data_IF_636884070789
#
_entry.id   IF_636884070789
#
_cell.length_a   1.000
_cell.length_b   1.000
_cell.length_c   1.000
_cell.angle_alpha   90.00
_cell.angle_beta   90.00
_cell.angle_gamma   90.00
#
_symmetry.space_group_name_H-M   'P 1'
#
loop_
_entity.id
_entity.type
_entity.pdbx_description
1 polymer ?
#
# COMPACT_ATOMS: atom_id res chain seq x y z
N UNK A 1 69.77 -2.16 38.96
CA UNK A 1 69.96 -2.67 37.50
C UNK A 1 68.43 -3.58 36.95
N UNK A 2 67.40 -2.88 36.83
CA UNK A 2 66.00 -3.25 36.85
C UNK A 2 64.93 -2.21 36.14
N UNK A 3 65.28 -0.91 35.79
CA UNK A 3 64.49 -0.20 35.40
C UNK A 3 64.33 -0.14 33.76
N UNK A 4 64.90 -0.85 32.88
CA UNK A 4 65.42 -0.68 31.11
C UNK A 4 64.38 -1.41 30.74
N UNK A 5 63.86 -3.18 31.04
CA UNK A 5 62.98 -3.85 30.79
C UNK A 5 61.60 -3.44 30.67
N UNK A 6 61.20 -2.51 31.12
CA UNK A 6 59.91 -2.16 31.47
C UNK A 6 58.90 -1.28 30.51
N UNK A 7 60.17 -0.74 29.68
CA UNK A 7 60.08 0.54 28.54
C UNK A 7 59.67 -0.28 27.43
N UNK A 8 60.66 -1.09 27.37
CA UNK A 8 59.81 -1.91 26.23
C UNK A 8 58.85 -2.86 25.75
N UNK A 9 58.31 -3.34 27.10
CA UNK A 9 56.82 -4.28 26.95
C UNK A 9 55.82 -3.36 26.50
N UNK A 10 55.71 -1.86 27.00
CA UNK A 10 54.38 -0.73 26.80
C UNK A 10 54.54 -0.77 25.28
N UNK A 11 55.62 -0.42 24.68
CA UNK A 11 55.87 0.48 23.46
C UNK A 11 55.19 -0.79 22.47
N UNK A 12 54.91 -1.70 22.78
CA UNK A 12 54.79 -3.40 22.33
C UNK A 12 52.76 -3.42 22.13
N UNK A 13 52.84 -2.92 23.45
CA UNK A 13 50.88 -3.08 23.59
C UNK A 13 50.01 -1.83 22.96
N UNK A 14 51.02 -0.88 22.41
CA UNK A 14 50.34 0.44 21.71
C UNK A 14 50.24 0.39 20.12
N UNK A 15 51.15 -0.86 19.55
CA UNK A 15 51.38 -1.32 18.18
C UNK A 15 50.14 -2.27 17.68
N UNK A 16 49.59 -3.24 19.20
CA UNK A 16 48.59 -3.98 19.09
C UNK A 16 47.78 -3.59 18.89
N UNK A 17 46.98 -2.45 19.29
CA UNK A 17 45.69 -1.71 19.61
C UNK A 17 45.53 -0.69 18.53
N UNK A 18 46.36 -0.67 17.38
CA UNK A 18 46.04 0.65 16.94
C UNK A 18 45.21 -0.45 14.99
N UNK A 19 45.39 -1.54 14.76
CA UNK A 19 44.62 -2.28 14.05
C UNK A 19 43.03 -2.82 14.20
N UNK A 20 42.66 -2.47 15.10
CA UNK A 20 41.04 -2.99 15.17
C UNK A 20 40.38 -1.65 15.00
N UNK A 21 40.60 -0.70 14.87
CA UNK A 21 39.73 0.87 14.98
C UNK A 21 39.62 1.05 13.20
N UNK A 22 39.84 0.59 12.05
CA UNK A 22 39.32 0.44 10.70
C UNK A 22 38.78 -0.73 10.57
N UNK A 23 37.39 -1.08 10.69
CA UNK A 23 36.48 -1.59 10.34
C UNK A 23 36.07 -0.72 9.24
N UNK A 24 36.75 -1.47 7.78
CA UNK A 24 36.27 -0.85 6.54
C UNK A 24 34.90 -1.11 6.84
N UNK A 25 34.42 0.16 6.53
CA UNK A 25 32.88 0.87 6.20
C UNK A 25 32.72 0.20 5.09
N UNK A 26 31.96 -1.11 4.56
CA UNK A 26 31.93 -1.64 3.44
C UNK A 26 31.16 -0.74 3.12
N UNK A 27 30.91 0.44 2.54
CA UNK A 27 29.71 0.57 1.28
C UNK A 27 29.06 -0.20 1.00
N UNK A 28 27.63 -1.04 1.69
CA UNK A 28 26.74 -1.93 0.90
C UNK A 28 26.16 -1.37 -0.02
N UNK A 29 26.26 -1.97 -1.18
CA UNK A 29 25.44 -1.70 -2.76
C UNK A 29 24.43 -2.76 -3.31
N UNK A 30 23.73 -2.29 -3.36
CA UNK A 30 22.13 -3.00 -3.80
C UNK A 30 21.79 -2.34 -4.73
N UNK A 31 22.32 -3.38 -6.23
CA UNK A 31 21.90 -3.10 -7.42
C UNK A 31 20.76 -3.71 -7.60
N UNK A 32 19.55 -2.72 -8.37
CA UNK A 32 18.33 -3.16 -8.48
C UNK A 32 18.05 -2.89 -10.19
N UNK A 33 17.27 -4.04 -10.47
CA UNK A 33 17.31 -4.05 -12.22
C UNK A 33 15.24 -3.70 -12.36
N UNK A 34 14.84 -2.49 -12.51
CA UNK A 34 13.91 -1.99 -12.80
C UNK A 34 13.18 -1.99 -14.24
N UNK A 35 12.10 -3.04 -14.55
CA UNK A 35 11.31 -3.63 -15.83
C UNK A 35 9.70 -3.02 -15.91
N UNK A 36 9.09 -2.29 -16.67
CA UNK A 36 8.18 -1.76 -16.77
C UNK A 36 7.40 -2.00 -18.19
N UNK A 37 6.40 -2.70 -18.58
CA UNK A 37 6.10 -2.99 -19.74
C UNK A 37 4.69 -2.05 -19.82
N UNK A 38 4.99 -0.92 -20.73
CA UNK A 38 4.04 0.10 -21.14
C UNK A 38 3.12 0.05 -22.63
N UNK A 39 3.25 -1.48 -22.90
CA UNK A 39 2.77 -1.77 -24.21
C UNK A 39 1.59 -1.44 -24.89
N UNK A 40 0.72 -0.92 -23.61
CA UNK A 40 -0.82 -0.98 -23.91
C UNK A 40 -1.02 0.50 -23.53
N UNK A 41 -0.20 1.14 -22.73
CA UNK A 41 0.17 2.52 -22.15
C UNK A 41 0.22 3.41 -23.74
N UNK A 42 -0.76 4.89 -23.86
CA UNK A 42 -0.61 6.07 -24.52
C UNK A 42 0.19 6.92 -24.44
N UNK A 43 1.70 6.67 -24.90
CA UNK A 43 3.18 7.16 -24.61
C UNK A 43 3.30 8.67 -25.42
N UNK A 44 3.02 10.09 -25.37
CA UNK A 44 3.54 10.92 -26.13
C UNK A 44 4.56 11.16 -26.87
N UNK A 45 5.26 10.70 -25.51
CA UNK A 45 7.44 11.05 -25.38
C UNK A 45 7.61 9.81 -24.43
N UNK A 46 8.52 8.75 -25.69
CA UNK A 46 8.85 7.72 -25.20
C UNK A 46 9.71 8.04 -24.15
N UNK A 47 10.72 9.20 -24.71
CA UNK A 47 12.06 9.65 -23.87
C UNK A 47 11.77 10.43 -22.56
N UNK A 48 10.69 9.95 -21.79
CA UNK A 48 9.98 10.27 -20.61
C UNK A 48 9.61 9.55 -19.52
N UNK A 49 9.94 8.43 -20.03
CA UNK A 49 9.38 6.93 -19.45
C UNK A 49 10.34 6.99 -18.31
N UNK A 50 10.49 6.91 -16.83
CA UNK A 50 10.78 6.98 -15.77
C UNK A 50 10.89 6.18 -14.63
N UNK A 51 11.12 6.37 -13.32
CA UNK A 51 11.10 6.14 -11.95
C UNK A 51 11.02 7.24 -11.70
N UNK A 52 10.35 7.20 -10.10
CA UNK A 52 10.80 8.18 -9.01
C UNK A 52 10.98 7.19 -7.80
N UNK A 53 11.17 8.01 -6.81
CA UNK A 53 10.77 6.72 -5.40
C UNK A 53 11.40 7.56 -4.16
N UNK A 54 11.73 6.98 -2.78
CA UNK A 54 11.42 7.20 -1.57
C UNK A 54 13.25 7.36 -1.43
N UNK A 55 14.08 6.45 -1.80
CA UNK A 55 15.21 6.18 -1.03
C UNK A 55 16.43 6.55 -2.61
N UNK A 56 17.42 7.25 -2.10
CA UNK A 56 17.74 7.66 -3.10
C UNK A 56 18.85 6.73 -3.23
N UNK A 57 19.62 6.79 -4.91
CA UNK A 57 19.46 7.62 -5.62
C UNK A 57 17.85 8.28 -6.40
N UNK A 58 17.00 7.88 -6.10
CA UNK A 58 15.65 7.80 -6.52
C UNK A 58 15.15 9.16 -6.40
N UNK A 59 14.16 9.80 -6.01
CA UNK A 59 13.35 11.01 -5.55
C UNK A 59 12.43 11.00 -5.88
N UNK A 60 11.23 11.76 -5.50
CA UNK A 60 9.74 12.01 -6.10
C UNK A 60 9.53 13.37 -6.76
N UNK A 61 10.73 14.02 -6.75
CA UNK A 61 11.09 15.69 -7.50
C UNK A 61 11.48 15.64 -8.83
N UNK A 62 12.52 14.45 -8.96
CA UNK A 62 13.35 14.14 -10.34
C UNK A 62 13.11 12.63 -10.85
N UNK A 63 12.74 12.59 -12.02
CA UNK A 63 12.79 11.74 -12.57
C UNK A 63 13.78 10.76 -13.24
N UNK A 64 14.22 9.78 -12.75
CA UNK A 64 15.33 9.13 -13.25
C UNK A 64 14.70 8.27 -14.74
N UNK A 65 14.98 8.43 -16.12
CA UNK A 65 14.48 7.68 -17.34
C UNK A 65 15.19 6.42 -17.06
N UNK A 66 14.35 5.95 -18.32
CA UNK A 66 14.58 4.61 -18.22
C UNK A 66 14.18 4.23 -19.98
N UNK A 67 14.91 2.84 -20.52
CA UNK A 67 15.29 2.59 -21.65
C UNK A 67 14.67 1.55 -22.24
N UNK A 68 13.82 1.56 -23.18
CA UNK A 68 13.08 0.77 -24.42
C UNK A 68 14.46 0.60 -25.51
N UNK A 69 15.52 -0.30 -25.41
CA UNK A 69 16.34 -0.94 -25.85
C UNK A 69 15.58 -1.43 -27.30
N UNK A 70 15.05 -2.70 -27.30
CA UNK A 70 15.15 -3.25 -28.66
C UNK A 70 13.47 -2.99 -28.75
N UNK A 71 13.10 -1.78 -28.34
CA UNK A 71 11.56 -1.48 -28.85
C UNK A 71 10.19 -2.28 -28.56
N UNK A 72 10.17 -2.93 -27.70
CA UNK A 72 9.36 -4.27 -27.74
C UNK A 72 8.17 -3.50 -26.22
N UNK A 73 8.43 -2.31 -25.87
CA UNK A 73 7.52 -1.43 -24.57
C UNK A 73 8.00 -1.87 -23.64
N UNK A 74 9.21 -2.42 -23.06
CA UNK A 74 9.44 -2.74 -21.77
C UNK A 74 10.97 -1.65 -21.72
N UNK A 75 10.51 -1.09 -20.66
CA UNK A 75 11.60 0.08 -20.42
C UNK A 75 12.17 -0.38 -19.31
N UNK A 76 13.50 -0.32 -19.31
CA UNK A 76 14.69 -1.13 -18.22
C UNK A 76 15.86 0.30 -17.57
N UNK A 77 15.61 -0.17 -15.97
CA UNK A 77 17.01 0.78 -15.48
C UNK A 77 17.55 -0.29 -14.53
N UNK A 78 18.91 0.21 -14.79
CA UNK A 78 19.76 -0.13 -13.48
C UNK A 78 20.18 1.22 -12.42
N UNK A 79 19.71 0.91 -11.15
CA UNK A 79 19.97 1.40 -9.75
C UNK A 79 20.91 0.80 -8.95
N UNK A 80 21.70 1.68 -8.88
CA UNK A 80 22.72 0.92 -7.56
C UNK A 80 22.35 2.12 -6.18
N UNK A 81 21.90 1.46 -5.32
CA UNK A 81 21.43 1.93 -3.42
C UNK A 81 22.78 1.45 -3.07
N UNK A 82 23.42 2.82 -2.54
CA UNK A 82 24.63 3.42 -2.00
C UNK A 82 24.34 3.27 -0.66
N UNK A 83 25.37 3.03 0.23
CA UNK A 83 25.19 2.99 2.03
C UNK A 83 23.55 3.42 2.68
N UNK A 84 22.68 2.10 2.41
CA UNK A 84 21.61 1.53 2.62
C UNK A 84 21.93 0.85 3.73
N UNK A 85 20.55 0.87 4.93
CA UNK A 85 20.68 -0.34 6.30
C UNK A 85 19.83 -1.53 5.34
N UNK A 86 20.62 -3.11 5.22
CA UNK A 86 19.53 -3.82 4.77
C UNK A 86 18.34 -3.73 5.55
N UNK A 87 17.89 -4.42 4.69
CA UNK A 87 15.97 -4.33 4.67
C UNK A 87 15.28 -3.15 5.33
N UNK A 88 16.09 -2.08 4.31
CA UNK A 88 15.32 -0.65 4.08
C UNK A 88 14.14 -0.93 2.95
N UNK A 89 13.20 -0.50 3.03
CA UNK A 89 12.17 -0.25 2.11
C UNK A 89 12.70 0.68 1.21
N UNK A 90 12.45 0.66 -0.22
CA UNK A 90 12.34 1.74 -0.62
C UNK A 90 11.01 1.59 -1.58
N UNK A 91 10.65 2.90 -1.85
CA UNK A 91 9.11 2.82 -2.61
C UNK A 91 9.09 3.61 -3.57
N UNK A 92 8.12 3.71 -4.85
CA UNK A 92 8.74 3.63 -5.73
C UNK A 92 7.49 4.05 -7.08
N UNK A 93 7.48 4.73 -8.04
CA UNK A 93 6.50 4.41 -9.30
C UNK A 93 7.40 5.09 -10.50
N UNK A 94 6.26 4.23 -11.93
CA UNK A 94 6.83 4.87 -13.01
C UNK A 94 6.13 5.83 -13.54
N UNK A 95 6.78 6.83 -13.95
CA UNK A 95 6.05 7.94 -14.36
C UNK A 95 6.06 8.08 -16.27
N UNK A 96 5.52 9.10 -16.82
CA UNK A 96 5.65 9.32 -18.42
C UNK A 96 5.27 10.77 -18.31
N UNK A 97 5.83 11.02 -19.57
CA UNK A 97 5.00 12.59 -20.29
C UNK A 97 5.67 13.90 -19.31
N UNK A 98 4.73 14.80 -18.88
CA UNK A 98 5.27 16.38 -17.67
C UNK A 98 4.31 16.02 -16.77
N UNK A 99 5.06 14.25 -15.92
CA UNK A 99 4.00 13.61 -14.37
C UNK A 99 3.44 13.17 -14.95
N UNK A 100 3.11 12.31 -15.73
CA UNK A 100 2.16 11.27 -15.27
C UNK A 100 2.34 10.18 -14.82
N UNK A 101 1.64 10.25 -13.37
CA UNK A 101 1.69 9.35 -12.51
C UNK A 101 1.44 7.37 -13.02
N UNK A 102 1.86 6.20 -12.76
CA UNK A 102 1.08 5.30 -12.95
C UNK A 102 0.10 5.30 -11.13
N UNK A 103 -1.07 4.25 -11.24
CA UNK A 103 -1.94 4.44 -10.52
C UNK A 103 -2.32 5.48 -9.58
N UNK A 104 -2.58 6.27 -10.16
CA UNK A 104 -2.64 7.77 -9.46
C UNK A 104 -3.76 7.89 -9.06
N UNK A 105 -4.21 6.84 -7.90
CA UNK A 105 -5.72 7.62 -6.89
C UNK A 105 -5.48 8.14 -6.08
N UNK A 106 -5.92 9.40 -6.13
CA UNK A 106 -5.52 10.38 -5.08
C UNK A 106 -4.17 10.80 -4.09
N UNK A 107 -3.06 10.93 -5.58
CA UNK A 107 -1.71 11.18 -5.29
C UNK A 107 -0.71 10.79 -4.26
N UNK A 108 -1.14 9.45 -3.85
CA UNK A 108 -0.09 8.81 -2.77
C UNK A 108 -0.62 6.97 -2.34
N UNK A 109 -1.44 6.86 -3.49
CA UNK A 109 -1.60 5.08 -3.73
C UNK A 109 -1.23 4.35 -4.64
N UNK A 110 -0.95 3.55 -4.05
CA UNK A 110 -0.34 2.44 -5.80
C UNK A 110 0.89 2.27 -5.78
N UNK A 111 1.97 2.89 -4.77
CA UNK A 111 3.12 3.07 -4.44
C UNK A 111 3.62 1.48 -5.29
N UNK A 112 4.99 1.38 -5.32
CA UNK A 112 5.55 -0.09 -5.81
C UNK A 112 6.44 -0.13 -4.63
N UNK A 113 6.62 -1.40 -3.71
CA UNK A 113 8.40 -0.77 -2.68
C UNK A 113 8.83 -2.68 -3.03
N UNK A 114 9.82 -1.92 -2.68
CA UNK A 114 11.20 -3.20 -2.28
C UNK A 114 12.02 -2.87 -0.95
N UNK A 115 12.68 -3.90 -1.42
CA UNK A 115 13.45 -3.93 0.46
C UNK A 115 14.96 -5.10 -0.50
N UNK A 116 15.81 -3.59 0.37
CA UNK A 116 17.07 -3.14 -0.02
C UNK A 116 18.13 -4.35 0.75
N UNK A 117 18.61 -5.48 0.18
CA UNK A 117 19.66 -5.87 0.47
C UNK A 117 20.91 -6.08 -0.08
N UNK A 118 22.28 -6.16 0.31
CA UNK A 118 23.68 -6.73 -0.63
C UNK A 118 23.19 -7.72 -1.74
N UNK A 119 23.60 -7.12 -2.76
CA UNK A 119 23.54 -8.48 -4.30
C UNK A 119 22.94 -7.27 -5.20
N UNK A 120 22.59 -8.39 -5.71
CA UNK A 120 21.60 -7.96 -7.30
C UNK A 120 20.38 -8.47 -7.32
N UNK A 121 19.59 -7.39 -7.31
CA UNK A 121 18.19 -7.80 -7.55
C UNK A 121 17.49 -7.84 -8.83
N UNK A 122 16.87 -8.61 -9.55
CA UNK A 122 15.98 -8.08 -10.72
C UNK A 122 14.45 -8.82 -10.46
N UNK A 123 13.87 -7.48 -10.80
CA UNK A 123 12.47 -7.61 -10.08
C UNK A 123 12.13 -8.24 -11.57
N UNK A 124 10.66 -8.57 -11.45
CA UNK A 124 9.79 -9.29 -12.39
C UNK A 124 9.55 -8.02 -13.37
N UNK A 125 8.63 -8.34 -14.70
CA UNK A 125 8.50 -6.91 -15.23
C UNK A 125 7.34 -6.81 -14.93
N UNK A 126 7.29 -4.84 -14.20
CA UNK A 126 5.76 -4.66 -13.45
C UNK A 126 5.14 -4.25 -14.81
N UNK A 127 3.63 -4.37 -14.56
CA UNK A 127 2.84 -3.99 -15.87
C UNK A 127 2.30 -2.36 -15.39
N UNK A 128 2.16 -1.29 -16.13
CA UNK A 128 1.99 -0.36 -16.34
C UNK A 128 0.23 0.05 -15.48
N UNK A 129 0.12 1.15 -14.92
CA UNK A 129 -1.18 1.57 -14.02
C UNK A 129 -1.70 0.40 -13.88
N UNK A 130 -1.14 -0.95 -13.48
CA UNK A 130 -1.87 -2.31 -13.16
C UNK A 130 -1.33 -2.57 -11.29
N UNK A 131 -2.19 -2.73 -10.71
CA UNK A 131 -1.80 -3.48 -9.06
C UNK A 131 -1.23 -5.00 -9.35
N UNK A 132 -0.70 -5.06 -9.02
CA UNK A 132 0.04 -6.77 -8.51
C UNK A 132 1.37 -6.71 -7.32
N UNK A 133 1.24 -7.85 -6.83
CA UNK A 133 2.14 -8.12 -5.48
C UNK A 133 3.01 -7.33 -5.53
N UNK A 134 3.78 -6.61 -5.93
CA UNK A 134 4.77 -5.78 -5.55
C UNK A 134 4.51 -4.17 -5.29
N UNK A 135 3.45 -3.68 -6.10
CA UNK A 135 2.66 -2.26 -5.89
C UNK A 135 1.62 -2.05 -4.73
N UNK A 136 2.41 -2.62 -3.55
CA UNK A 136 1.44 -2.28 -2.52
C UNK A 136 2.26 -2.68 -0.76
N UNK A 137 3.42 -3.11 -0.73
CA UNK A 137 3.72 -4.06 0.22
C UNK A 137 3.84 -3.42 1.67
N UNK A 138 4.35 -1.92 1.52
CA UNK A 138 4.37 -1.21 3.13
C UNK A 138 2.42 -0.80 3.44
N UNK A 139 2.21 0.32 2.61
CA UNK A 139 1.25 0.88 3.05
C UNK A 139 -0.58 0.11 2.47
N UNK A 140 -0.37 -0.97 1.93
CA UNK A 140 -1.19 -1.94 1.94
C UNK A 140 -1.54 -2.76 2.80
N UNK A 141 -0.13 -3.65 3.01
CA UNK A 141 -0.17 -4.21 4.90
C UNK A 141 -0.51 -3.57 5.67
N UNK A 142 0.26 -1.89 5.64
CA UNK A 142 -0.18 -1.15 6.79
C UNK A 142 -1.98 -0.20 6.97
N UNK A 143 -2.21 -0.51 5.80
CA UNK A 143 -3.82 0.50 5.55
C UNK A 143 -4.67 -0.86 5.54
N UNK A 144 -4.34 -2.06 4.89
CA UNK A 144 -5.46 -3.12 5.28
C UNK A 144 -4.60 -3.54 6.99
N UNK A 145 -3.70 -3.50 7.55
CA UNK A 145 -3.70 -4.20 8.83
C UNK A 145 -4.25 -2.63 9.74
N UNK A 146 -3.71 -1.26 9.40
CA UNK A 146 -4.07 -0.36 10.28
C UNK A 146 -5.60 -0.02 9.99
N UNK A 147 -6.43 -0.26 8.85
CA UNK A 147 -7.78 0.57 8.81
C UNK A 147 -8.72 -0.83 9.43
N UNK A 148 -7.74 -2.08 9.52
CA UNK A 148 -8.84 -3.06 9.71
C UNK A 148 -8.44 -3.06 11.27
N UNK A 149 -7.78 -3.35 12.03
CA UNK A 149 -7.24 -2.96 13.77
C UNK A 149 -7.53 -1.30 14.18
N UNK A 150 -8.16 -0.42 13.12
CA UNK A 150 -8.62 0.66 13.61
C UNK A 150 -10.51 0.58 13.73
N UNK A 151 -10.78 -0.14 12.78
CA UNK A 151 -12.23 -0.81 12.53
C UNK A 151 -12.73 -1.45 13.97
N UNK A 152 -11.55 -2.94 14.14
CA UNK A 152 -12.07 -3.43 15.40
C UNK A 152 -11.41 -3.17 16.49
N UNK A 153 -11.18 -1.67 16.56
CA UNK A 153 -10.68 -1.26 17.94
C UNK A 153 -12.14 -0.55 17.78
N UNK A 154 -12.31 0.28 16.89
CA UNK A 154 -13.65 1.48 17.30
C UNK A 154 -14.70 0.55 17.82
N UNK A 155 -14.61 -0.34 16.76
CA UNK A 155 -15.93 -1.04 17.16
C UNK A 155 -15.94 -1.56 18.46
N UNK A 156 -15.03 -2.72 19.18
CA UNK A 156 -14.99 -2.88 20.21
C UNK A 156 -14.98 -2.49 21.19
N UNK A 157 -14.33 -1.26 21.65
CA UNK A 157 -14.17 -0.05 22.02
C UNK A 157 -15.62 0.48 22.53
N UNK A 158 -16.54 0.67 21.32
CA UNK A 158 -17.82 1.32 21.20
C UNK A 158 -19.06 0.27 22.05
N UNK A 159 -18.33 -0.82 21.68
CA UNK A 159 -19.49 -1.81 22.05
C UNK A 159 -18.86 -2.24 23.97
N UNK A 160 -17.80 -2.04 24.17
CA UNK A 160 -17.72 -2.06 25.70
C UNK A 160 -18.37 -0.71 26.19
N UNK A 161 -18.58 0.19 25.10
CA UNK A 161 -19.71 1.07 26.27
C UNK A 161 -20.94 1.10 26.01
N UNK A 162 -21.40 -0.07 25.39
CA UNK A 162 -22.90 -0.08 25.20
C UNK A 162 -23.44 0.29 24.24
N UNK A 163 -22.76 0.49 23.36
CA UNK A 163 -23.59 0.78 21.53
C UNK A 163 -23.58 -0.17 20.66
N UNK A 164 -25.05 -0.57 20.56
CA UNK A 164 -24.92 -1.24 19.12
C UNK A 164 -24.05 -1.28 17.75
N UNK A 165 -23.63 -1.84 17.32
CA UNK A 165 -22.97 -2.11 15.45
C UNK A 165 -23.72 -1.28 14.80
N UNK A 166 -25.17 -1.19 15.17
CA UNK A 166 -25.61 -0.10 14.20
C UNK A 166 -25.51 1.39 14.67
N UNK A 167 -25.52 1.54 15.96
CA UNK A 167 -25.49 3.30 16.83
C UNK A 167 -23.68 3.46 16.18
N UNK A 168 -22.61 2.24 16.25
CA UNK A 168 -21.52 2.64 16.21
C UNK A 168 -21.30 2.89 14.37
N UNK A 169 -21.98 1.80 13.68
CA UNK A 169 -22.35 2.64 12.49
C UNK A 169 -22.80 3.93 11.81
N UNK A 170 -23.72 4.37 12.17
CA UNK A 170 -23.92 5.79 12.60
C UNK A 170 -23.49 6.99 13.19
N UNK A 171 -22.82 6.87 14.08
CA UNK A 171 -21.35 7.15 14.77
C UNK A 171 -20.43 7.46 13.79
N UNK A 172 -19.92 6.65 12.88
CA UNK A 172 -18.73 6.97 12.19
C UNK A 172 -18.61 7.61 11.06
N UNK A 173 -20.22 7.57 10.52
CA UNK A 173 -21.12 8.59 9.27
C UNK A 173 -21.10 9.85 9.85
N UNK A 174 -21.41 10.11 10.75
CA UNK A 174 -21.77 10.70 11.60
C UNK A 174 -19.92 11.96 12.01
N UNK A 175 -19.22 11.28 11.92
CA UNK A 175 -17.65 11.38 12.49
C UNK A 175 -17.35 12.07 11.12
N UNK A 176 -17.08 11.42 10.06
CA UNK A 176 -16.71 11.98 8.50
C UNK A 176 -17.75 13.12 8.06
N UNK A 177 -18.54 13.95 9.23
CA UNK A 177 -19.20 14.79 7.97
C UNK A 177 -20.12 14.89 7.34
N UNK A 178 -20.28 16.05 6.49
CA UNK A 178 -20.85 16.33 4.92
C UNK A 178 -20.78 15.39 4.60
N UNK A 179 -19.46 14.19 4.02
CA UNK A 179 -18.94 14.04 3.13
C UNK A 179 -19.09 14.29 1.74
N UNK A 180 -19.13 16.32 1.90
CA UNK A 180 -18.86 16.83 0.43
C UNK A 180 -18.12 16.18 -0.65
N UNK A 181 -17.27 15.33 -0.83
CA UNK A 181 -16.30 14.53 -1.55
C UNK A 181 -16.60 13.37 -1.78
N UNK A 182 -17.90 12.71 -1.91
CA UNK A 182 -18.76 11.64 -2.03
C UNK A 182 -19.72 12.23 -2.92
N UNK A 183 -19.36 12.54 -4.18
CA UNK A 183 -20.25 13.14 -5.01
C UNK A 183 -21.01 12.35 -5.74
N UNK A 184 -20.82 11.21 -5.84
CA UNK A 184 -21.76 10.27 -6.63
C UNK A 184 -21.53 8.86 -6.05
N UNK A 185 -22.20 7.54 -6.76
CA UNK A 185 -22.32 6.63 -5.99
C UNK A 185 -21.03 5.59 -6.57
N UNK A 186 -20.61 6.23 -7.57
CA UNK A 186 -19.61 5.59 -8.40
C UNK A 186 -18.03 5.74 -7.00
N UNK A 187 -17.63 6.88 -6.38
CA UNK A 187 -16.81 6.81 -5.88
C UNK A 187 -16.78 5.59 -4.77
N UNK A 188 -18.67 5.08 -4.01
CA UNK A 188 -18.67 3.89 -3.49
C UNK A 188 -17.92 2.59 -3.81
N UNK A 189 -18.67 2.58 -5.30
CA UNK A 189 -18.37 1.38 -6.06
C UNK A 189 -16.82 1.25 -6.19
N UNK A 190 -15.63 2.39 -6.13
CA UNK A 190 -14.53 2.27 -6.89
C UNK A 190 -14.13 2.12 -5.32
N UNK A 191 -14.12 2.54 -4.20
CA UNK A 191 -14.07 2.63 -2.94
C UNK A 191 -14.16 1.24 -2.22
N UNK A 192 -15.33 0.21 -2.84
CA UNK A 192 -15.10 -1.08 -2.15
C UNK A 192 -14.09 -1.61 -2.99
N UNK A 193 -14.28 -1.59 -4.55
CA UNK A 193 -13.19 -2.32 -5.75
C UNK A 193 -12.12 -2.18 -4.93
N UNK A 194 -11.50 -1.44 -4.66
CA UNK A 194 -9.90 -0.54 -4.07
C UNK A 194 -9.56 -1.73 -2.65
N UNK A 195 -11.22 -1.63 -2.31
CA UNK A 195 -10.73 -2.20 -0.74
C UNK A 195 -10.97 -3.82 -0.22
N UNK A 196 -12.03 -4.35 -1.58
CA UNK A 196 -11.33 -5.91 -2.01
C UNK A 196 -10.25 -6.28 -2.34
N UNK A 197 -9.73 -5.43 -3.10
CA UNK A 197 -8.44 -5.45 -3.61
C UNK A 197 -7.29 -6.17 -3.10
N UNK A 198 -7.46 -5.00 -1.83
CA UNK A 198 -6.46 -5.31 -0.60
C UNK A 198 -6.43 -6.83 0.33
N UNK A 199 -7.54 -7.64 0.03
CA UNK A 199 -7.20 -8.67 0.56
C UNK A 199 -7.11 -9.85 0.09
N UNK A 200 -6.31 -11.07 0.65
CA UNK A 200 -5.65 -12.30 -0.36
C UNK A 200 -6.97 -12.60 -0.77
N UNK A 201 -8.19 -13.11 -0.51
CA UNK A 201 -9.16 -13.51 -0.57
C UNK A 201 -10.49 -12.62 -1.11
N UNK A 202 -10.50 -11.21 -1.41
CA UNK A 202 -11.19 -10.37 -1.40
C UNK A 202 -11.71 -10.87 -2.97
N UNK A 203 -12.81 -9.83 -3.32
CA UNK A 203 -13.68 -10.51 -4.47
C UNK A 203 -14.58 -8.82 -4.56
N UNK A 204 -14.66 -8.67 -5.72
CA UNK A 204 -15.70 -7.70 -6.18
C UNK A 204 -15.93 -7.50 -7.45
N UNK A 205 -17.51 -7.15 -7.86
CA UNK A 205 -17.90 -7.93 -9.14
C UNK A 205 -18.72 -6.36 -8.94
N UNK A 206 -18.74 -5.83 -10.35
CA UNK A 206 -19.74 -4.58 -10.91
C UNK A 206 -20.97 -5.36 -11.84
N UNK A 207 -22.15 -5.29 -11.01
CA UNK A 207 -22.97 -5.73 -12.00
C UNK A 207 -23.57 -4.57 -12.86
N UNK A 208 -23.87 -3.70 -12.29
CA UNK A 208 -24.41 -2.09 -13.15
C UNK A 208 -23.24 -1.00 -12.76
N UNK A 209 -23.42 -0.13 -13.45
CA UNK A 209 -22.72 1.17 -13.55
C UNK A 209 -22.91 1.89 -14.15
N UNK A 210 -24.36 2.90 -14.34
CA UNK A 210 -24.79 4.06 -15.05
C UNK A 210 -24.56 5.27 -14.09
N UNK A 211 -24.38 6.66 -14.70
CA UNK A 211 -24.14 7.69 -13.78
C UNK A 211 -25.52 7.89 -12.90
N UNK A 212 -26.76 7.24 -12.67
CA UNK A 212 -27.63 7.22 -11.80
C UNK A 212 -27.98 6.29 -11.00
N UNK A 213 -26.74 4.77 -11.55
CA UNK A 213 -27.02 3.55 -10.55
C UNK A 213 -25.98 2.48 -10.44
N UNK A 214 -25.45 2.65 -9.38
CA UNK A 214 -24.09 1.07 -9.02
C UNK A 214 -24.96 0.14 -8.28
N UNK A 215 -24.40 -1.52 -9.07
CA UNK A 215 -24.90 -2.39 -8.29
C UNK A 215 -23.75 -3.04 -8.63
N UNK A 216 -23.09 -3.55 -7.03
CA UNK A 216 -22.02 -4.41 -6.82
C UNK A 216 -21.96 -5.62 -5.95
N UNK A 217 -21.52 -6.54 -6.35
CA UNK A 217 -21.46 -7.58 -5.64
C UNK A 217 -19.81 -7.81 -4.69
N UNK A 218 -19.67 -7.68 -3.26
CA UNK A 218 -18.71 -7.93 -2.93
C UNK A 218 -18.42 -8.79 -1.22
N UNK A 219 -17.22 -9.74 -1.04
CA UNK A 219 -16.98 -10.62 -0.23
C UNK A 219 -17.40 -9.60 1.19
N UNK A 220 -17.76 -10.35 1.79
CA UNK A 220 -17.18 -10.17 3.59
C UNK A 220 -16.10 -10.78 3.99
N UNK A 221 -14.85 -9.80 3.35
CA UNK A 221 -13.38 -10.44 4.22
C UNK A 221 -12.90 -10.23 5.15
N UNK A 222 -13.87 -8.93 6.24
CA UNK A 222 -12.99 -8.72 7.35
C UNK A 222 -12.39 -9.39 8.27
N UNK A 223 -12.99 -10.47 8.66
CA UNK A 223 -12.33 -11.24 9.70
C UNK A 223 -11.83 -12.66 9.25
N UNK A 224 -12.08 -13.49 7.54
CA UNK A 224 -11.28 -14.12 7.57
C UNK A 224 -9.56 -14.11 6.97
N UNK A 225 -9.29 -12.68 7.65
CA UNK A 225 -7.82 -12.53 7.02
C UNK A 225 -6.90 -12.80 7.99
N UNK A 226 -7.48 -12.91 9.73
CA UNK A 226 -6.23 -13.39 10.47
C UNK A 226 -6.81 -14.69 11.24
N UNK A 227 -7.50 -15.93 11.03
CA UNK A 227 -7.54 -17.05 11.31
C UNK A 227 -8.87 -17.77 10.97
N UNK A 228 -9.63 -18.70 12.32
CA UNK A 228 -10.43 -19.28 12.45
C UNK A 228 -10.93 -18.70 13.50
N UNK A 229 -10.56 -17.52 14.15
CA UNK A 229 -11.41 -16.66 14.98
C UNK A 229 -12.74 -16.42 14.82
N UNK A 230 -13.64 -16.62 15.71
CA UNK A 230 -14.79 -16.35 15.44
C UNK A 230 -15.42 -14.11 15.78
N UNK A 231 -14.65 -13.99 16.40
CA UNK A 231 -13.89 -12.57 16.88
C UNK A 231 -12.59 -11.97 17.58
N UNK A 232 -12.98 -10.85 17.69
CA UNK A 232 -11.44 -10.06 17.50
C UNK A 232 -11.52 -9.40 18.49
N UNK A 233 -11.00 -8.80 19.69
CA UNK A 233 -11.81 -8.01 20.73
C UNK A 233 -13.09 -7.51 21.01
N UNK A 234 -13.79 -9.15 21.19
CA UNK A 234 -15.33 -9.20 21.23
C UNK A 234 -15.83 -8.38 20.11
N UNK A 235 -15.51 -8.28 18.88
CA UNK A 235 -15.90 -7.80 17.23
C UNK A 235 -16.15 -8.73 16.67
N UNK A 236 -17.10 -9.27 16.32
CA UNK A 236 -17.70 -10.79 15.51
C UNK A 236 -17.82 -10.67 13.87
N UNK A 237 -17.62 -11.03 13.03
CA UNK A 237 -17.96 -10.77 11.29
C UNK A 237 -19.33 -10.41 11.25
N UNK A 238 -20.41 -10.04 11.98
CA UNK A 238 -21.19 -9.63 12.40
C UNK A 238 -21.44 -8.53 12.72
N UNK A 239 -21.03 -8.16 13.68
CA UNK A 239 -20.82 -6.64 14.11
C UNK A 239 -20.19 -6.04 12.97
N UNK A 240 -19.13 -6.28 12.36
CA UNK A 240 -18.61 -5.57 10.76
C UNK A 240 -19.25 -5.52 9.84
N UNK A 241 -20.09 -6.60 9.77
CA UNK A 241 -21.11 -6.52 8.46
C UNK A 241 -22.47 -5.45 8.66
N UNK A 242 -22.48 -5.59 9.94
CA UNK A 242 -24.42 -4.38 10.62
C UNK A 242 -23.61 -3.22 10.39
N UNK A 243 -22.61 -2.74 11.15
CA UNK A 243 -21.64 -1.38 10.92
C UNK A 243 -21.22 -0.61 9.37
N UNK A 244 -21.02 -2.15 8.85
CA UNK A 244 -20.45 -1.64 7.45
C UNK A 244 -21.75 -1.01 6.28
N UNK A 245 -22.36 -1.99 6.87
CA UNK A 245 -24.13 -1.95 6.20
C UNK A 245 -24.90 -0.71 6.45
N UNK A 246 -24.91 -0.30 8.45
CA UNK A 246 -25.73 0.79 8.75
C UNK A 246 -24.58 2.27 8.06
N UNK A 247 -22.87 2.42 7.84
CA UNK A 247 -22.63 3.35 7.32
C UNK A 247 -22.79 3.37 6.34
N UNK A 248 -22.97 2.59 4.85
CA UNK A 248 -23.15 2.51 3.73
C UNK A 248 -24.64 2.93 3.67
N UNK A 249 -25.70 2.56 3.99
CA UNK A 249 -27.04 3.33 4.13
C UNK A 249 -27.56 4.67 4.83
N UNK A 250 -26.59 5.09 5.58
CA UNK A 250 -26.66 6.58 6.54
C UNK A 250 -25.71 7.25 5.17
N UNK A 251 -24.90 6.97 5.04
CA UNK A 251 -24.35 7.59 3.53
C UNK A 251 -25.24 7.68 2.34
N UNK A 252 -25.95 6.91 1.59
CA UNK A 252 -26.81 7.22 0.69
C UNK A 252 -27.70 7.92 1.23
N UNK A 253 -28.72 7.71 2.26
CA UNK A 253 -29.70 8.57 3.12
C UNK A 253 -28.68 10.25 2.78
N UNK A 254 -28.16 10.53 3.72
CA UNK A 254 -27.51 11.73 3.87
C UNK A 254 -26.79 12.58 2.36
N UNK A 255 -26.89 11.71 1.14
CA UNK A 255 -26.56 12.41 -0.29
C UNK A 255 -28.10 12.44 -0.60
N UNK A 256 -29.14 12.01 -0.42
CA UNK A 256 -30.57 11.97 -0.89
C UNK A 256 -30.78 10.71 -2.01
N UNK A 257 -29.87 9.59 -1.79
CA UNK A 257 -29.67 8.41 -2.60
C UNK A 257 -30.67 7.12 -1.93
N UNK A 258 -30.67 6.16 -2.81
CA UNK A 258 -31.57 4.79 -2.47
C UNK A 258 -30.25 4.03 -2.49
N UNK A 259 -30.19 3.08 -1.38
CA UNK A 259 -29.54 2.15 -1.08
C UNK A 259 -30.39 1.10 -0.53
N UNK A 260 -29.84 -0.50 -1.35
CA UNK A 260 -30.57 -1.75 -0.96
C UNK A 260 -29.32 -2.02 -0.64
N UNK A 261 -29.12 -3.08 0.38
CA UNK A 261 -28.39 -4.20 0.74
C UNK A 261 -28.97 -5.44 0.74
N UNK A 262 -28.22 -6.46 0.01
CA UNK A 262 -28.99 -7.82 0.19
C UNK A 262 -27.56 -8.67 0.54
N UNK A 263 -28.24 -9.47 1.90
CA UNK A 263 -27.06 -10.19 2.53
C UNK A 263 -27.14 -11.72 2.32
N UNK A 264 -25.55 -12.16 1.69
CA UNK A 264 -25.97 -13.16 1.67
C UNK A 264 -24.30 -13.96 2.30
N UNK A 265 -23.92 -15.58 2.75
CA UNK A 265 -23.39 -15.49 3.62
C UNK A 265 -21.90 -15.31 3.76
N UNK A 266 -21.33 -15.30 2.63
CA UNK A 266 -20.13 -14.99 2.41
C UNK A 266 -20.05 -13.78 1.48
N UNK A 267 -20.88 -13.24 1.35
CA UNK A 267 -21.25 -11.62 -0.54
C UNK A 267 -22.35 -10.65 0.53
N UNK A 268 -22.48 -9.75 0.14
CA UNK A 268 -23.14 -9.22 -0.24
C UNK A 268 -23.60 -8.43 -1.19
N UNK A 269 -24.52 -8.25 -1.96
CA UNK A 269 -24.99 -7.07 -2.90
C UNK A 269 -25.62 -5.95 -2.63
N UNK A 270 -24.98 -4.73 -3.33
CA UNK A 270 -25.58 -3.34 -3.28
C UNK A 270 -26.19 -2.95 -4.34
N UNK A 271 -27.00 -1.73 -3.99
CA UNK A 271 -28.00 -1.12 -5.02
C UNK A 271 -27.78 0.13 -5.14
N UNK A 272 -27.25 1.11 -5.25
CA UNK A 272 -27.17 2.58 -4.84
C UNK A 272 -27.15 3.14 -6.07
N UNK A 273 -28.80 4.01 -6.01
CA UNK A 273 -29.53 4.79 -6.67
C UNK A 273 -29.83 6.52 -6.21
N UNK A 274 -29.28 7.30 -7.43
CA UNK A 274 -29.97 8.56 -7.34
C UNK A 274 -31.12 8.74 -7.14
#
# INVERSE_FOLDING_TARGET
>A
MMKTKIIKSLMLTILCTGCYGISLLHSQTCNVTFQADFSEAIIENPTTVGIRGSVAPLSWTETMIMEDKNGDGIYTLQVAFENFKPGTEASYKYVHGNVVWENDLLGAIGNRSIYLYEGKNKLPVDKWDHLDKYSSTSLLEAAITGKFWDWVYIIGSDKQNGLSPEEIGLKLTAFWGSMKWLESPQILLGWEKTSQAMYPNGYFETIENTPEKVVFKARKTWLNYYGDEDQIMNVTRDDMTLVFKTNTEAIAMAKGWKCKWEDEEDFFKVTIEK
#
